data_IF_916598305525
#
_entry.id   IF_916598305525
#
_cell.length_a   1.000
_cell.length_b   1.000
_cell.length_c   1.000
_cell.angle_alpha   90.00
_cell.angle_beta   90.00
_cell.angle_gamma   90.00
#
_symmetry.space_group_name_H-M   'P 1'
#
loop_
_entity.id
_entity.type
_entity.pdbx_description
1 polymer ?
#
# COMPACT_ATOMS: atom_id res chain seq x y z
N UNK A 1 13.80 8.90 19.39
CA UNK A 1 14.29 8.59 18.27
C UNK A 1 13.05 8.20 17.27
N UNK A 2 12.55 8.64 15.91
CA UNK A 2 11.22 8.62 15.16
C UNK A 2 11.46 7.14 15.18
N UNK A 3 10.46 6.77 15.02
CA UNK A 3 9.55 5.36 14.22
C UNK A 3 10.24 5.19 12.75
N UNK A 4 9.81 4.07 12.45
CA UNK A 4 10.38 3.67 10.71
C UNK A 4 8.87 4.61 9.99
N UNK A 5 7.49 4.18 10.92
CA UNK A 5 6.24 4.97 10.61
C UNK A 5 6.49 6.63 10.49
N UNK A 6 7.15 7.00 11.25
CA UNK A 6 7.70 8.83 11.06
C UNK A 6 8.63 8.63 10.23
N UNK A 7 9.17 8.04 10.21
CA UNK A 7 10.40 8.81 9.19
C UNK A 7 10.04 8.09 7.69
N UNK A 8 8.85 7.06 7.41
CA UNK A 8 8.60 7.30 5.97
C UNK A 8 7.51 8.34 6.02
N UNK A 9 6.59 8.77 6.97
CA UNK A 9 5.19 9.69 6.57
C UNK A 9 6.21 10.85 6.59
N UNK A 10 7.20 11.20 7.12
CA UNK A 10 7.76 12.48 6.56
C UNK A 10 7.97 12.28 5.26
N UNK A 11 9.28 11.36 5.09
CA UNK A 11 9.61 11.49 3.28
C UNK A 11 8.67 11.38 2.65
N UNK A 12 7.64 10.91 2.61
CA UNK A 12 6.64 11.03 1.74
C UNK A 12 6.12 12.48 1.75
N UNK A 13 5.97 13.34 2.80
CA UNK A 13 5.28 14.69 2.71
C UNK A 13 6.51 15.48 2.07
N UNK A 14 7.77 15.52 2.12
CA UNK A 14 9.01 16.19 1.92
C UNK A 14 9.00 15.80 -0.04
N UNK A 15 8.63 14.89 -0.18
CA UNK A 15 8.58 14.73 -1.68
C UNK A 15 7.29 15.15 -2.46
N UNK A 16 6.18 15.31 -1.56
CA UNK A 16 5.02 15.59 -2.23
C UNK A 16 4.08 14.12 -3.14
N UNK A 17 4.47 13.22 -2.56
CA UNK A 17 3.65 11.56 -2.46
C UNK A 17 2.45 11.54 -1.81
N UNK A 18 2.07 11.98 -0.44
CA UNK A 18 1.42 12.55 0.41
C UNK A 18 1.13 14.05 0.68
N UNK A 19 -0.10 14.16 0.25
CA UNK A 19 -0.66 15.66 0.88
C UNK A 19 -1.76 15.66 1.20
N UNK A 20 -1.63 17.01 2.08
CA UNK A 20 -2.68 17.07 2.88
C UNK A 20 -3.27 18.27 2.73
N UNK A 21 -4.17 18.53 2.56
CA UNK A 21 -4.77 20.06 1.94
C UNK A 21 -6.43 19.52 2.97
N UNK A 22 -6.99 19.99 4.28
CA UNK A 22 -8.00 19.42 5.29
C UNK A 22 -9.13 20.72 4.66
N UNK A 23 -8.52 22.08 4.39
CA UNK A 23 -9.67 22.95 4.28
C UNK A 23 -10.00 23.18 2.63
N UNK A 24 -9.16 22.61 1.49
CA UNK A 24 -9.31 22.60 0.59
C UNK A 24 -9.46 21.11 -0.43
N UNK A 25 -10.55 20.49 -0.26
CA UNK A 25 -10.28 18.80 -0.01
C UNK A 25 -10.07 18.47 -1.74
N UNK A 26 -8.90 17.22 -1.87
CA UNK A 26 -9.14 16.46 -3.24
C UNK A 26 -10.34 15.88 -3.33
N UNK A 27 -10.80 15.64 -4.98
CA UNK A 27 -11.61 14.88 -5.27
C UNK A 27 -11.02 13.42 -5.87
N UNK A 28 -11.05 12.48 -5.18
CA UNK A 28 -10.96 11.15 -5.83
C UNK A 28 -11.71 10.35 -6.78
N UNK A 29 -11.00 9.31 -7.65
CA UNK A 29 -11.24 9.18 -8.77
C UNK A 29 -12.62 8.47 -8.43
N UNK A 30 -13.20 8.17 -7.50
CA UNK A 30 -14.25 7.26 -6.46
C UNK A 30 -15.19 8.80 -6.64
N UNK A 31 -15.15 9.71 -6.50
CA UNK A 31 -16.14 10.97 -6.43
C UNK A 31 -15.73 11.58 -5.10
N UNK A 32 -15.34 10.72 -3.77
CA UNK A 32 -15.49 11.17 -2.53
C UNK A 32 -14.40 12.47 -2.42
N UNK A 33 -14.70 13.18 -1.72
CA UNK A 33 -13.81 14.25 -0.95
C UNK A 33 -13.00 13.78 0.03
N UNK A 34 -11.78 14.15 -0.16
CA UNK A 34 -10.87 13.62 0.83
C UNK A 34 -10.08 14.67 1.13
N UNK A 35 -9.58 14.82 2.23
CA UNK A 35 -8.59 15.76 2.63
C UNK A 35 -6.88 15.66 2.37
N UNK A 36 -6.63 14.12 1.73
CA UNK A 36 -5.33 13.57 1.46
C UNK A 36 -5.64 13.27 0.13
N UNK A 37 -4.39 13.33 -0.61
CA UNK A 37 -4.17 12.76 -1.62
C UNK A 37 -2.31 11.68 -1.80
N UNK A 38 -2.51 10.92 -2.14
CA UNK A 38 -1.53 9.77 -2.20
C UNK A 38 -0.81 9.20 -3.22
N UNK A 39 0.16 9.78 -4.01
CA UNK A 39 0.87 8.65 -5.25
C UNK A 39 2.12 8.52 -4.67
N UNK A 40 2.37 7.07 -3.81
CA UNK A 40 3.57 6.33 -3.54
C UNK A 40 4.40 6.44 -4.73
N UNK A 41 3.80 6.04 -6.00
CA UNK A 41 4.78 6.15 -7.62
C UNK A 41 5.89 7.21 -7.20
N UNK A 42 5.76 8.43 -6.43
CA UNK A 42 6.63 9.24 -6.77
C UNK A 42 7.94 8.64 -6.00
N UNK A 43 7.72 8.09 -4.82
CA UNK A 43 9.11 7.34 -4.35
C UNK A 43 9.95 7.08 -5.68
N UNK A 44 9.72 6.30 -6.56
CA UNK A 44 10.49 5.88 -7.90
C UNK A 44 11.78 6.92 -8.38
N UNK A 45 11.22 8.30 -8.05
CA UNK A 45 11.90 9.06 -8.98
C UNK A 45 12.62 9.23 -8.02
N UNK A 46 12.69 9.04 -6.92
CA UNK A 46 14.18 9.59 -5.86
C UNK A 46 14.88 8.18 -5.47
N UNK A 47 15.93 7.79 -5.69
CA UNK A 47 17.03 6.89 -5.50
C UNK A 47 16.97 6.30 -4.62
N UNK A 48 17.45 7.08 -3.40
CA UNK A 48 17.48 6.94 -2.09
C UNK A 48 16.14 6.91 -1.25
N UNK A 49 15.22 7.63 -1.47
CA UNK A 49 13.87 7.28 -1.31
C UNK A 49 13.43 5.68 -1.72
N UNK A 50 13.50 5.57 -2.85
CA UNK A 50 13.21 4.25 -3.35
C UNK A 50 13.56 3.07 -2.64
N UNK A 51 15.59 3.00 -2.50
CA UNK A 51 16.04 2.13 -1.73
C UNK A 51 15.61 1.90 -0.60
N UNK A 52 14.98 2.84 0.07
CA UNK A 52 14.62 3.14 1.13
C UNK A 52 13.42 1.58 1.63
N UNK A 53 12.76 2.09 0.61
CA UNK A 53 11.28 1.61 0.73
C UNK A 53 11.56 0.07 -0.07
N UNK A 54 12.48 0.25 -0.91
CA UNK A 54 12.55 -0.95 -1.07
C UNK A 54 13.47 -2.21 0.26
N UNK A 55 14.47 -1.38 0.92
CA UNK A 55 14.62 -2.31 2.25
C UNK A 55 14.08 -2.48 3.40
N UNK A 56 12.83 -1.44 3.80
CA UNK A 56 12.28 -1.86 4.82
C UNK A 56 10.66 -2.53 4.60
N UNK A 57 10.69 -2.61 3.50
CA UNK A 57 9.50 -3.97 3.09
C UNK A 57 10.24 -5.21 2.92
N UNK A 58 10.96 -5.47 2.62
CA UNK A 58 12.04 -6.39 2.44
C UNK A 58 12.19 -6.88 4.26
N UNK A 59 12.49 -6.22 4.93
CA UNK A 59 12.58 -6.93 6.46
C UNK A 59 11.43 -7.74 7.00
N UNK A 60 10.12 -6.63 7.12
CA UNK A 60 8.99 -7.52 7.54
C UNK A 60 8.64 -8.73 6.52
N UNK A 61 9.26 -9.39 5.57
CA UNK A 61 9.21 -10.52 4.49
C UNK A 61 10.01 -11.16 5.78
N UNK A 62 11.17 -10.77 5.82
CA UNK A 62 11.95 -12.06 6.88
C UNK A 62 11.95 -12.23 7.83
N UNK A 63 11.03 -11.44 8.55
CA UNK A 63 10.37 -11.54 10.19
C UNK A 63 9.41 -12.09 10.02
N UNK A 64 8.50 -11.67 9.09
CA UNK A 64 6.77 -12.17 9.29
C UNK A 64 6.29 -13.11 8.54
N UNK A 65 7.53 -13.29 7.19
CA UNK A 65 7.12 -14.19 6.04
C UNK A 65 8.20 -15.15 5.79
N UNK A 66 9.10 -15.57 6.31
CA UNK A 66 10.18 -16.37 6.01
C UNK A 66 9.82 -17.17 5.30
N UNK A 67 9.15 -18.45 5.35
CA UNK A 67 8.75 -19.00 3.98
C UNK A 67 8.45 -18.85 2.81
N UNK A 68 7.94 -17.31 2.66
CA UNK A 68 8.06 -16.85 1.25
C UNK A 68 8.92 -17.07 0.32
N UNK A 69 8.63 -17.40 -0.80
CA UNK A 69 9.85 -18.09 -1.87
C UNK A 69 9.41 -17.20 -3.26
N UNK A 70 8.19 -16.66 -3.25
CA UNK A 70 7.93 -15.75 -4.37
C UNK A 70 7.42 -14.34 -4.29
N UNK A 71 7.75 -13.36 -4.76
CA UNK A 71 6.69 -11.98 -4.83
C UNK A 71 6.05 -11.89 -5.89
N UNK A 72 4.39 -11.41 -5.51
CA UNK A 72 3.25 -10.90 -6.30
C UNK A 72 3.22 -9.21 -6.07
N UNK A 73 3.83 -8.43 -7.13
CA UNK A 73 3.22 -7.02 -6.90
C UNK A 73 1.92 -6.82 -7.23
N UNK A 74 1.11 -6.11 -6.55
CA UNK A 74 -0.34 -5.57 -7.38
C UNK A 74 0.08 -4.50 -7.97
N UNK A 75 -0.96 -4.60 -9.17
CA UNK A 75 -0.86 -3.67 -10.84
C UNK A 75 -1.46 -2.96 -9.82
N UNK A 76 -1.00 -1.26 -9.97
CA UNK A 76 -0.13 -0.70 -11.40
C UNK A 76 0.96 -0.17 -10.15
N UNK A 77 0.48 0.27 -9.11
CA UNK A 77 0.99 1.23 -8.28
C UNK A 77 2.48 0.16 -7.65
N UNK A 78 2.29 -0.94 -7.48
CA UNK A 78 3.09 -2.04 -7.00
C UNK A 78 4.03 -2.79 -7.85
N UNK A 79 3.65 -2.78 -8.89
CA UNK A 79 4.52 -3.67 -9.94
C UNK A 79 6.03 -2.93 -9.49
N UNK A 80 6.16 -1.96 -9.74
CA UNK A 80 7.99 -1.72 -9.62
C UNK A 80 8.27 -1.92 -8.26
N UNK A 81 7.55 -1.52 -7.04
CA UNK A 81 8.13 -2.03 -5.63
C UNK A 81 8.50 -3.32 -5.59
N UNK A 82 6.95 -4.25 -6.43
CA UNK A 82 7.16 -5.75 -5.89
C UNK A 82 8.91 -6.29 -6.82
N UNK A 83 8.83 -5.63 -7.82
CA UNK A 83 10.01 -6.06 -8.47
C UNK A 83 11.39 -5.84 -7.77
N UNK A 84 11.59 -4.59 -7.11
CA UNK A 84 12.91 -4.09 -6.32
C UNK A 84 12.64 -5.06 -5.33
N UNK A 85 11.64 -5.53 -4.97
CA UNK A 85 11.74 -6.12 -3.30
C UNK A 85 12.18 -7.55 -4.06
N UNK A 86 11.63 -8.08 -4.84
CA UNK A 86 12.03 -9.38 -5.52
C UNK A 86 13.60 -9.42 -6.01
N UNK A 87 13.85 -8.52 -6.26
CA UNK A 87 15.22 -8.99 -6.54
C UNK A 87 16.49 -8.53 -5.69
N UNK A 88 15.93 -8.08 -4.60
CA UNK A 88 16.43 -7.99 -3.74
C UNK A 88 16.67 -9.32 -2.66
N UNK A 89 15.36 -9.93 -2.48
CA UNK A 89 15.06 -11.09 -2.17
C UNK A 89 15.83 -12.10 -2.83
N UNK A 90 16.18 -11.80 -4.24
CA UNK A 90 16.90 -13.17 -5.05
C UNK A 90 15.64 -13.91 -5.29
N UNK A 91 14.08 -13.38 -5.65
CA UNK A 91 13.46 -14.58 -4.97
C UNK A 91 12.20 -14.07 -6.69
N UNK A 92 12.02 -15.15 -7.45
CA UNK A 92 10.86 -15.11 -8.67
C UNK A 92 9.68 -14.23 -8.16
N UNK A 93 9.09 -13.79 -9.17
CA UNK A 93 8.60 -12.30 -9.38
C UNK A 93 7.43 -12.44 -10.55
N UNK A 94 6.11 -12.16 -10.02
CA UNK A 94 5.08 -11.83 -11.06
C UNK A 94 4.44 -10.67 -10.28
N UNK A 95 2.84 -9.98 -11.46
CA UNK A 95 2.39 -9.06 -10.72
C UNK A 95 0.65 -9.40 -11.05
N UNK A 96 0.16 -8.92 -10.25
CA UNK A 96 -1.69 -9.16 -10.28
C UNK A 96 -2.35 -7.94 -10.88
N UNK A 97 -3.28 -8.25 -12.09
CA UNK A 97 -3.48 -6.97 -12.91
C UNK A 97 -4.94 -7.06 -12.12
N UNK A 98 -5.56 -5.56 -11.94
CA UNK A 98 -6.94 -5.39 -11.44
C UNK A 98 -8.09 -6.22 -11.96
N UNK A 99 -8.05 -6.39 -13.86
CA UNK A 99 -8.64 -7.18 -14.53
C UNK A 99 -7.85 -8.26 -15.13
N UNK A 100 -8.66 -9.54 -15.10
CA UNK A 100 -8.06 -10.15 -16.57
C UNK A 100 -7.91 -9.85 -18.16
N UNK A 101 -6.87 -10.13 -18.90
CA UNK A 101 -6.83 -9.62 -20.31
C UNK A 101 -8.26 -9.81 -21.04
N UNK A 102 -8.61 -8.82 -21.73
CA UNK A 102 -9.98 -9.22 -22.75
C UNK A 102 -9.55 -9.97 -23.80
N UNK A 103 -7.78 -10.18 -23.95
CA UNK A 103 -7.70 -10.99 -25.37
C UNK A 103 -7.05 -11.93 -24.69
N UNK A 104 -6.77 -13.41 -25.24
CA UNK A 104 -5.56 -14.42 -24.97
C UNK A 104 -5.43 -15.28 -23.65
N UNK A 105 -5.40 -15.98 -23.24
CA UNK A 105 -5.83 -16.68 -22.14
C UNK A 105 -6.31 -16.14 -20.61
N UNK A 106 -7.16 -15.08 -21.34
CA UNK A 106 -7.22 -14.59 -19.42
C UNK A 106 -6.70 -14.18 -18.77
N UNK A 107 -5.19 -14.32 -18.49
CA UNK A 107 -4.21 -14.21 -17.34
C UNK A 107 -4.30 -13.12 -16.80
N UNK A 108 -4.71 -12.61 -15.42
CA UNK A 108 -4.83 -11.71 -14.36
C UNK A 108 -3.42 -11.54 -13.70
N UNK A 109 -2.98 -12.96 -14.02
CA UNK A 109 -1.26 -12.58 -13.59
C UNK A 109 -0.45 -13.29 -14.58
N UNK A 110 0.69 -11.60 -14.77
CA UNK A 110 1.59 -11.56 -15.42
C UNK A 110 2.95 -11.81 -14.53
N UNK A 111 3.89 -12.60 -15.18
CA UNK A 111 5.11 -13.62 -15.34
C UNK A 111 4.65 -14.96 -14.98
N UNK A 112 5.93 -15.47 -14.43
CA UNK A 112 6.02 -17.02 -13.89
C UNK A 112 6.18 -17.41 -12.97
N UNK A 113 6.06 -17.77 -11.95
CA UNK A 113 6.37 -18.44 -10.82
C UNK A 113 6.26 -19.65 -10.19
N UNK A 114 6.79 -20.13 -9.30
CA UNK A 114 7.35 -21.70 -9.52
C UNK A 114 5.64 -22.93 -9.11
N UNK A 115 4.93 -23.23 -9.46
CA UNK A 115 3.99 -23.85 -9.05
C UNK A 115 4.34 -24.38 -7.27
N UNK A 116 2.84 -23.78 -6.82
CA UNK A 116 2.44 -24.24 -5.11
C UNK A 116 3.22 -22.88 -4.74
N UNK A 117 4.22 -22.22 -5.21
CA UNK A 117 4.96 -21.41 -4.79
C UNK A 117 4.66 -20.27 -3.25
N UNK A 118 5.11 -20.18 -2.42
CA UNK A 118 4.15 -18.94 -1.21
C UNK A 118 4.55 -17.81 -1.03
N UNK A 119 3.75 -17.27 -1.42
CA UNK A 119 3.44 -15.41 -1.73
C UNK A 119 3.63 -15.00 -1.22
N UNK A 120 4.70 -13.88 -0.84
CA UNK A 120 4.11 -12.14 0.01
C UNK A 120 3.82 -11.66 -1.23
N UNK A 121 2.62 -10.92 -1.07
CA UNK A 121 2.29 -10.09 -1.60
C UNK A 121 2.60 -8.62 -1.74
N UNK A 122 3.13 -7.65 -2.52
CA UNK A 122 3.48 -6.11 -2.11
C UNK A 122 2.37 -5.39 -3.12
N UNK A 123 2.23 -4.27 -2.11
CA UNK A 123 1.16 -3.20 -2.36
C UNK A 123 1.61 -2.00 -2.07
N UNK A 124 1.33 -0.90 -2.46
CA UNK A 124 1.56 0.65 -2.60
C UNK A 124 0.80 1.10 -1.89
N UNK A 125 -0.74 1.09 -1.86
CA UNK A 125 -1.48 1.74 -0.91
C UNK A 125 -2.92 0.84 -0.05
N UNK A 126 -2.75 0.52 0.89
CA UNK A 126 -4.42 0.10 1.21
C UNK A 126 -5.36 1.25 1.78
N UNK A 127 -6.42 1.32 1.26
CA UNK A 127 -7.45 2.05 1.10
C UNK A 127 -8.26 1.13 1.83
N UNK A 128 -9.77 0.74 0.91
CA UNK A 128 -10.40 0.01 1.62
C UNK A 128 -10.01 -1.73 1.77
N UNK A 129 -8.84 -1.94 0.76
CA UNK A 129 -8.34 -3.11 1.19
C UNK A 129 -9.05 -4.03 -0.21
N UNK A 130 -10.01 -4.20 -0.87
CA UNK A 130 -11.04 -4.46 -1.78
C UNK A 130 -9.78 -4.88 -3.12
N UNK A 131 -9.18 -3.99 -4.01
CA UNK A 131 -8.58 -4.08 -4.64
C UNK A 131 -7.11 -5.37 -4.48
N UNK A 132 -6.54 -5.00 -3.44
CA UNK A 132 -5.20 -5.95 -3.00
C UNK A 132 -5.69 -7.11 -2.63
N UNK A 133 -7.19 -7.09 -2.02
CA UNK A 133 -7.77 -8.60 -1.69
C UNK A 133 -8.17 -9.68 -2.69
N UNK A 134 -8.52 -8.70 -3.81
CA UNK A 134 -8.69 -9.38 -4.91
C UNK A 134 -7.55 -9.46 -6.22
N UNK A 135 -6.63 -9.21 -5.73
CA UNK A 135 -4.96 -10.13 -6.16
C UNK A 135 -4.96 -11.43 -5.06
N UNK A 136 -4.82 -11.17 -4.01
CA UNK A 136 -4.97 -12.33 -3.37
C UNK A 136 -6.06 -13.60 -3.90
N UNK A 137 -6.69 -13.02 -4.21
CA UNK A 137 -7.62 -14.10 -4.51
C UNK A 137 -7.53 -14.89 -5.74
N UNK A 138 -6.87 -13.73 -6.82
CA UNK A 138 -6.23 -14.11 -8.17
C UNK A 138 -5.25 -15.25 -7.80
N UNK A 139 -4.19 -14.90 -6.77
CA UNK A 139 -3.02 -15.82 -6.68
C UNK A 139 -3.64 -17.28 -6.02
N UNK A 140 -4.39 -16.93 -5.40
CA UNK A 140 -4.87 -18.30 -4.33
C UNK A 140 -5.55 -19.06 -5.53
N UNK A 141 -6.67 -18.26 -6.30
CA UNK A 141 -7.43 -19.65 -7.81
C UNK A 141 -6.19 -19.85 -8.35
N UNK A 142 -4.95 -19.21 -8.64
CA UNK A 142 -4.08 -19.52 -9.40
C UNK A 142 -2.86 -21.11 -8.82
N UNK A 143 -3.44 -21.67 -7.67
CA UNK A 143 -2.51 -22.48 -6.79
C UNK A 143 -1.58 -22.00 -6.03
N UNK A 144 -1.26 -20.52 -6.14
CA UNK A 144 -0.47 -20.45 -4.94
C UNK A 144 -0.98 -20.07 -3.24
N UNK A 145 0.15 -20.31 -2.78
CA UNK A 145 -0.46 -20.00 -1.34
C UNK A 145 0.15 -18.63 -1.09
N UNK A 146 -0.81 -17.91 -0.44
CA UNK A 146 -0.34 -16.43 0.05
C UNK A 146 -0.48 -16.52 1.29
N UNK A 147 0.93 -15.75 1.54
CA UNK A 147 1.55 -15.91 3.36
C UNK A 147 1.34 -14.99 3.56
N UNK A 148 1.22 -13.83 3.25
CA UNK A 148 1.00 -11.86 3.51
C UNK A 148 0.78 -11.46 2.91
N UNK A 149 0.82 -10.29 2.90
CA UNK A 149 1.12 -8.93 2.45
C UNK A 149 1.92 -7.71 3.28
N UNK A 150 2.77 -6.99 2.73
CA UNK A 150 3.62 -5.81 2.95
C UNK A 150 2.71 -4.72 1.93
N UNK A 151 2.95 -3.83 2.55
CA UNK A 151 2.54 -2.60 2.28
C UNK A 151 3.10 -0.84 2.06
N UNK A 152 3.14 -0.43 1.34
CA UNK A 152 3.90 0.99 1.73
C UNK A 152 3.00 1.76 2.71
N UNK A 153 1.89 1.83 2.15
CA UNK A 153 1.00 2.69 3.07
C UNK A 153 -0.49 2.20 2.95
N UNK A 154 -1.25 2.52 4.09
CA UNK A 154 -2.67 2.46 4.52
C UNK A 154 -3.34 3.89 5.25
N UNK A 155 -4.43 4.04 4.45
CA UNK A 155 -5.32 4.45 5.28
C UNK A 155 -5.81 4.61 6.86
N UNK A 156 -5.57 2.90 7.33
CA UNK A 156 -5.85 2.30 8.32
C UNK A 156 -7.85 2.54 8.92
N UNK A 157 -8.69 2.61 7.76
CA UNK A 157 -9.83 1.81 7.07
C UNK A 157 -10.14 0.81 8.12
N UNK A 158 -11.16 0.71 9.35
CA UNK A 158 -11.66 -0.04 9.77
C UNK A 158 -12.02 -1.32 8.89
N UNK A 159 -12.79 -1.03 7.79
CA UNK A 159 -13.65 -1.63 7.10
C UNK A 159 -12.15 -2.71 6.40
N UNK A 160 -11.01 -2.44 5.74
CA UNK A 160 -10.11 -2.73 5.80
C UNK A 160 -9.36 -3.87 6.49
N UNK A 161 -9.52 -3.53 7.60
CA UNK A 161 -8.88 -4.25 8.75
C UNK A 161 -9.49 -5.90 8.77
N UNK A 162 -10.99 -5.33 8.94
CA UNK A 162 -12.26 -6.37 8.98
C UNK A 162 -11.74 -7.49 7.83
N UNK A 163 -11.89 -6.86 6.81
CA UNK A 163 -11.48 -7.60 5.33
C UNK A 163 -10.37 -8.09 5.10
N UNK A 164 -9.35 -8.00 5.71
CA UNK A 164 -8.02 -8.40 5.55
C UNK A 164 -7.79 -9.39 7.07
N UNK A 165 -8.61 -9.20 7.47
CA UNK A 165 -9.20 -10.66 8.98
C UNK A 165 -9.58 -11.56 8.41
N UNK A 166 -11.17 -11.36 8.13
CA UNK A 166 -11.57 -12.33 6.92
C UNK A 166 -10.99 -12.96 5.97
N UNK A 167 -10.25 -12.35 5.19
CA UNK A 167 -9.63 -13.23 4.23
C UNK A 167 -8.56 -14.14 4.76
N UNK A 168 -8.04 -13.82 6.06
CA UNK A 168 -7.07 -14.49 6.95
C UNK A 168 -5.72 -13.97 6.14
N UNK A 169 -5.29 -12.94 5.97
CA UNK A 169 -4.10 -11.99 5.50
C UNK A 169 -3.70 -11.41 6.14
N UNK A 170 -2.31 -11.96 6.57
CA UNK A 170 -1.91 -10.74 7.33
C UNK A 170 -1.07 -9.47 6.90
N UNK A 171 -1.63 -8.51 7.30
CA UNK A 171 -1.27 -6.96 6.37
C UNK A 171 0.19 -6.44 7.69
N UNK A 172 1.34 -5.95 6.84
CA UNK A 172 2.31 -5.45 7.68
C UNK A 172 2.77 -3.89 6.54
N UNK A 173 2.52 -2.80 7.10
CA UNK A 173 2.81 -1.37 6.50
C UNK A 173 3.96 -0.54 6.77
N UNK A 174 4.21 0.10 6.43
CA UNK A 174 5.82 1.21 6.34
C UNK A 174 5.09 2.02 7.04
N UNK A 175 4.41 2.40 6.93
CA UNK A 175 3.56 3.80 7.67
C UNK A 175 1.96 3.84 7.27
N UNK A 176 1.29 4.80 7.56
CA UNK A 176 0.12 4.84 8.21
C UNK A 176 -0.73 6.05 8.21
N UNK A 177 -2.01 6.97 8.26
CA UNK A 177 -2.46 7.98 8.34
C UNK A 177 -2.14 8.64 9.62
N UNK A 178 -2.62 8.25 10.56
CA UNK A 178 -2.13 8.56 12.19
C UNK A 178 -0.98 9.24 12.16
N UNK A 179 0.24 8.24 12.14
CA UNK A 179 1.99 8.53 11.72
C UNK A 179 1.82 9.33 10.85
N UNK A 180 1.62 9.74 9.50
CA UNK A 180 1.77 10.77 8.92
C UNK A 180 0.73 11.99 9.46
N UNK A 181 -0.41 12.07 10.19
CA UNK A 181 -1.38 13.61 10.25
C UNK A 181 -0.33 14.20 11.56
N UNK A 182 0.07 13.24 12.22
CA UNK A 182 0.97 13.42 13.43
C UNK A 182 2.41 14.37 13.29
N UNK A 183 2.94 13.73 12.12
CA UNK A 183 4.32 13.94 11.73
C UNK A 183 4.31 15.55 11.15
N UNK A 184 2.86 15.56 9.97
CA UNK A 184 2.55 16.66 9.46
C UNK A 184 2.37 18.21 10.59
N UNK A 185 1.55 17.98 11.68
CA UNK A 185 1.46 18.50 12.87
C UNK A 185 2.66 19.11 13.75
N UNK A 186 3.17 18.33 14.10
CA UNK A 186 4.79 18.49 14.41
C UNK A 186 5.53 19.46 13.34
N UNK A 187 6.03 18.78 12.47
CA UNK A 187 6.55 19.46 11.17
C UNK A 187 6.09 21.12 10.53
N UNK A 188 4.97 21.52 11.27
CA UNK A 188 3.86 22.49 10.67
C UNK A 188 3.83 22.31 9.18
N UNK A 189 3.75 21.39 8.69
CA UNK A 189 3.13 21.02 7.03
C UNK A 189 1.80 21.64 7.02
N UNK A 190 0.61 20.90 8.26
CA UNK A 190 -0.53 21.01 8.79
C UNK A 190 -0.33 22.15 10.03
N UNK A 191 -1.53 22.88 10.61
CA UNK A 191 -1.40 23.76 11.61
C UNK A 191 -2.16 22.21 12.69
N UNK A 192 -2.02 22.65 14.39
CA UNK A 192 -2.52 21.60 14.92
C UNK A 192 -4.55 21.45 14.83
N UNK A 193 -5.15 23.09 14.80
CA UNK A 193 -6.56 23.01 14.69
C UNK A 193 -6.90 22.21 13.21
N UNK A 194 -5.79 21.47 12.58
CA UNK A 194 -6.34 20.49 11.09
C UNK A 194 -6.45 19.18 11.65
N UNK A 195 -6.18 18.97 12.95
CA UNK A 195 -6.50 17.35 12.90
C UNK A 195 -7.49 17.44 13.04
N UNK A 196 -7.93 17.77 13.81
CA UNK A 196 -9.91 17.45 13.90
C UNK A 196 -10.48 17.21 12.64
N UNK A 197 -10.28 18.01 11.36
CA UNK A 197 -10.73 17.86 10.02
C UNK A 197 -10.31 16.97 9.51
N UNK A 198 -9.36 16.03 9.88
CA UNK A 198 -8.42 15.04 9.60
C UNK A 198 -9.50 13.86 9.94
N UNK A 199 -9.29 13.05 11.06
CA UNK A 199 -9.46 12.87 12.07
C UNK A 199 -10.92 12.51 11.85
N UNK A 200 -12.07 13.68 11.05
CA UNK A 200 -13.12 13.75 10.82
C UNK A 200 -13.63 12.76 10.15
N UNK A 201 -12.96 13.27 8.90
CA UNK A 201 -12.82 12.59 7.74
C UNK A 201 -12.40 11.17 7.90
N UNK A 202 -11.77 10.25 8.43
CA UNK A 202 -11.15 9.16 8.69
C UNK A 202 -12.36 8.14 9.41
N UNK A 203 -13.07 9.03 10.27
CA UNK A 203 -15.06 8.06 10.54
C UNK A 203 -15.14 7.83 9.25
N UNK A 204 -15.29 8.77 8.66
CA UNK A 204 -16.78 8.80 7.72
C UNK A 204 -16.37 9.51 6.00
N UNK A 205 -15.06 8.47 5.18
CA UNK A 205 -14.67 9.08 4.28
C UNK A 205 -15.44 9.23 3.19
N UNK A 206 -16.67 8.53 3.19
CA UNK A 206 -17.26 7.94 2.34
C UNK A 206 -18.65 9.46 2.01
N UNK A 207 -18.79 9.98 3.34
CA UNK A 207 -20.19 10.63 3.79
C UNK A 207 -19.48 12.05 3.40
N UNK A 208 -18.22 11.84 3.99
CA UNK A 208 -17.69 13.61 4.68
C UNK A 208 -17.33 14.33 3.30
N UNK A 209 -18.16 15.95 4.01
CA UNK A 209 -18.15 17.15 2.60
C UNK A 209 -18.50 16.50 1.06
N UNK A 210 -19.44 15.31 1.23
CA UNK A 210 -19.76 15.42 -0.22
C UNK A 210 -21.15 15.86 -0.98
N UNK A 211 -21.60 16.75 -0.21
CA UNK A 211 -22.49 17.62 -0.99
C UNK A 211 -21.90 18.80 -2.00
#
# INVERSE_FOLDING_TARGET
MESIKQTFAKKLLDVKAIKLQPNDPFTWASGWKSPIYTDNRKTLAYPELRSFVKQELVHPIHEEFPEANAVAGVATGAIAQGALVADELLLPYCYVRPKPKDHGMGNQIEGTIPEGAKVVVVEDLISTGGSSLKAVDALRKAGFEVVGMVASYTYGFPVAEEAFKEAGVRLVTLSDYEHTTAIAAKTGYIKEEDLAVLAEWRKSPSTWKQE
#
